data_IF_975072012050
#
_entry.id   IF_975072012050
#
_cell.length_a   1.000
_cell.length_b   1.000
_cell.length_c   1.000
_cell.angle_alpha   90.00
_cell.angle_beta   90.00
_cell.angle_gamma   90.00
#
_symmetry.space_group_name_H-M   'P 1'
#
loop_
_entity.id
_entity.type
_entity.pdbx_description
1 polymer ?
#
# COMPACT_ATOMS: atom_id res chain seq x y z
N UNK A 1 73.62 24.87 -3.22
CA UNK A 1 72.49 25.11 -3.06
C UNK A 1 71.70 24.59 -3.72
N UNK A 2 71.05 23.74 -4.20
CA UNK A 2 69.72 23.20 -3.63
C UNK A 2 68.82 21.80 -4.54
N UNK A 3 69.41 21.02 -4.08
CA UNK A 3 68.33 19.93 -3.89
C UNK A 3 67.39 19.44 -5.31
N UNK A 4 68.20 17.99 -5.41
CA UNK A 4 67.03 17.04 -6.69
C UNK A 4 65.64 16.58 -5.13
N UNK A 5 64.51 16.75 -5.84
CA UNK A 5 63.61 15.59 -5.64
C UNK A 5 62.91 14.96 -6.37
N UNK A 6 63.21 13.80 -6.84
CA UNK A 6 62.08 12.75 -7.48
C UNK A 6 60.71 12.67 -6.56
N UNK A 7 59.03 13.09 -6.87
CA UNK A 7 58.35 11.63 -6.57
C UNK A 7 57.41 11.40 -7.89
N UNK A 8 57.57 10.21 -8.33
CA UNK A 8 57.14 9.04 -8.03
C UNK A 8 55.66 8.84 -8.36
N UNK A 9 55.82 7.83 -9.55
CA UNK A 9 54.80 6.37 -9.67
C UNK A 9 53.62 6.42 -8.46
N UNK A 10 52.50 7.03 -8.95
CA UNK A 10 51.27 6.13 -8.09
C UNK A 10 49.80 6.96 -9.09
N UNK A 11 49.57 5.95 -10.02
CA UNK A 11 48.30 5.73 -10.76
C UNK A 11 47.70 4.98 -9.38
N UNK A 12 46.26 5.76 -9.03
CA UNK A 12 45.53 4.59 -8.21
C UNK A 12 44.58 6.23 -7.13
N UNK A 13 43.64 6.11 -7.14
CA UNK A 13 42.22 5.61 -7.19
C UNK A 13 41.34 6.34 -7.45
N UNK A 14 40.38 6.16 -8.00
CA UNK A 14 39.11 6.99 -9.15
C UNK A 14 37.98 5.95 -9.26
N UNK A 15 38.16 4.79 -8.97
CA UNK A 15 37.54 3.67 -9.62
C UNK A 15 36.96 2.72 -8.84
N UNK A 16 36.95 2.71 -7.37
CA UNK A 16 36.63 2.27 -6.44
C UNK A 16 34.85 2.15 -6.08
N UNK A 17 34.40 3.28 -6.45
CA UNK A 17 32.90 3.77 -6.34
C UNK A 17 32.24 3.74 -7.08
N UNK A 18 32.57 3.23 -8.35
CA UNK A 18 31.17 2.79 -8.73
C UNK A 18 31.51 1.09 -8.53
N UNK A 19 32.52 0.18 -8.58
CA UNK A 19 31.73 -0.91 -8.40
C UNK A 19 31.24 -1.15 -6.97
N UNK A 20 31.41 -0.24 -6.07
CA UNK A 20 30.57 -0.91 -5.05
C UNK A 20 28.86 -0.76 -4.93
N UNK A 21 29.03 0.20 -5.87
CA UNK A 21 27.51 0.82 -6.37
C UNK A 21 26.69 -0.50 -7.45
N UNK A 22 27.78 -1.23 -8.02
CA UNK A 22 27.46 -1.82 -9.54
C UNK A 22 27.40 -3.46 -8.49
N UNK A 23 28.21 -3.95 -7.36
CA UNK A 23 27.90 -4.96 -6.83
C UNK A 23 26.72 -4.69 -5.56
N UNK A 24 26.05 -3.71 -5.33
CA UNK A 24 24.66 -3.50 -4.64
C UNK A 24 23.72 -3.94 -5.55
N UNK A 25 23.67 -2.98 -6.78
CA UNK A 25 23.27 -3.39 -7.81
C UNK A 25 22.76 -5.21 -8.25
N UNK A 26 23.69 -5.81 -8.46
CA UNK A 26 23.62 -7.09 -9.22
C UNK A 26 23.58 -7.96 -7.85
N UNK A 27 23.65 -7.71 -6.55
CA UNK A 27 23.48 -8.55 -5.67
C UNK A 27 21.55 -8.34 -5.04
N UNK A 28 21.08 -7.05 -5.43
CA UNK A 28 19.67 -6.84 -5.40
C UNK A 28 18.77 -7.53 -6.78
N UNK A 29 19.80 -7.24 -7.90
CA UNK A 29 19.02 -7.99 -8.83
C UNK A 29 18.92 -9.31 -8.79
N UNK A 30 20.05 -10.17 -8.15
CA UNK A 30 19.92 -11.74 -7.91
C UNK A 30 19.22 -12.07 -6.51
N UNK A 31 18.73 -11.12 -5.74
CA UNK A 31 17.82 -11.65 -4.53
C UNK A 31 16.23 -10.93 -5.61
N UNK A 32 16.15 -10.11 -6.40
CA UNK A 32 14.65 -9.96 -7.51
C UNK A 32 14.82 -11.05 -8.01
N UNK A 33 15.64 -12.04 -8.52
CA UNK A 33 15.08 -12.97 -9.85
C UNK A 33 14.86 -14.02 -8.84
N UNK A 34 15.62 -14.11 -7.52
CA UNK A 34 15.21 -15.91 -6.48
C UNK A 34 13.81 -15.50 -6.29
N UNK A 35 13.66 -14.12 -6.09
CA UNK A 35 12.49 -13.85 -5.26
C UNK A 35 11.24 -14.01 -6.65
N UNK A 36 11.06 -13.98 -7.66
CA UNK A 36 10.42 -14.21 -8.74
C UNK A 36 10.78 -15.34 -9.13
N UNK A 37 11.50 -16.42 -9.09
CA UNK A 37 11.46 -17.88 -8.84
C UNK A 37 10.62 -18.54 -7.78
N UNK A 38 10.83 -17.88 -6.80
CA UNK A 38 10.04 -18.83 -5.85
C UNK A 38 8.88 -18.49 -5.32
N UNK A 39 8.46 -17.44 -6.23
CA UNK A 39 6.84 -16.88 -6.31
C UNK A 39 6.64 -17.42 -7.33
N UNK A 40 6.91 -17.89 -8.52
CA UNK A 40 6.30 -18.92 -9.39
C UNK A 40 6.14 -20.28 -8.93
N UNK A 41 7.39 -20.87 -8.42
CA UNK A 41 7.06 -21.83 -7.97
C UNK A 41 5.93 -22.50 -6.82
N UNK A 42 6.07 -21.53 -6.01
CA UNK A 42 5.01 -21.77 -5.06
C UNK A 42 3.19 -21.64 -5.54
N UNK A 43 3.26 -20.56 -6.66
CA UNK A 43 2.07 -20.07 -7.58
C UNK A 43 1.71 -21.63 -8.20
N UNK A 44 2.67 -22.15 -9.08
CA UNK A 44 2.41 -23.62 -9.84
C UNK A 44 2.41 -24.73 -8.79
N UNK A 45 2.71 -24.43 -7.34
CA UNK A 45 2.44 -25.25 -5.96
C UNK A 45 0.62 -25.31 -5.46
N UNK A 46 0.67 -23.69 -5.76
CA UNK A 46 -1.00 -23.32 -5.47
C UNK A 46 -2.47 -23.92 -6.79
N UNK A 47 -1.63 -24.43 -7.73
CA UNK A 47 -2.16 -24.40 -9.08
C UNK A 47 -2.36 -25.78 -8.91
N UNK A 48 -1.85 -26.53 -8.59
CA UNK A 48 -1.78 -27.88 -8.69
C UNK A 48 -2.83 -28.71 -7.04
N UNK A 49 -2.73 -27.85 -6.11
CA UNK A 49 -3.66 -27.89 -5.02
C UNK A 49 -4.68 -27.72 -5.60
N UNK A 50 -4.99 -26.85 -6.45
CA UNK A 50 -6.44 -26.27 -6.81
C UNK A 50 -7.09 -26.96 -7.96
N UNK A 51 -6.24 -27.79 -8.84
CA UNK A 51 -6.53 -28.61 -9.54
C UNK A 51 -7.33 -30.14 -9.08
N UNK A 52 -6.50 -30.21 -7.79
CA UNK A 52 -6.79 -31.85 -6.98
C UNK A 52 -8.24 -31.20 -6.12
N UNK A 53 -8.44 -30.11 -5.81
CA UNK A 53 -9.61 -29.77 -5.14
C UNK A 53 -10.89 -29.83 -5.87
N UNK A 54 -10.73 -29.42 -7.32
CA UNK A 54 -11.25 -29.19 -7.75
C UNK A 54 -11.79 -30.70 -8.69
N UNK A 55 -10.91 -31.82 -8.76
CA UNK A 55 -11.07 -33.24 -9.18
C UNK A 55 -11.76 -33.59 -7.93
N UNK A 56 -11.50 -33.86 -6.61
CA UNK A 56 -12.19 -34.01 -6.02
C UNK A 56 -13.64 -33.45 -5.25
N UNK A 57 -14.08 -32.53 -5.46
CA UNK A 57 -15.32 -31.09 -5.69
C UNK A 57 -16.31 -32.26 -6.68
N UNK A 58 -15.66 -32.59 -8.10
CA UNK A 58 -16.03 -33.46 -9.30
C UNK A 58 -16.64 -34.73 -8.75
N UNK A 59 -15.88 -35.37 -8.32
CA UNK A 59 -16.02 -36.53 -7.39
C UNK A 59 -16.96 -36.84 -6.77
N UNK A 60 -17.00 -35.75 -5.38
CA UNK A 60 -18.37 -35.77 -4.54
C UNK A 60 -19.44 -35.28 -4.98
N UNK A 61 -19.46 -34.22 -5.93
CA UNK A 61 -21.03 -33.75 -7.07
C UNK A 61 -21.05 -35.60 -7.61
N UNK A 62 -20.76 -36.44 -8.07
CA UNK A 62 -20.95 -37.58 -8.73
C UNK A 62 -21.74 -38.26 -7.86
N UNK A 63 -20.90 -39.07 -6.63
CA UNK A 63 -21.21 -39.75 -5.47
C UNK A 63 -22.50 -39.15 -4.89
N UNK A 64 -22.82 -37.90 -4.87
CA UNK A 64 -23.85 -37.41 -4.29
C UNK A 64 -24.99 -37.65 -5.45
N UNK A 65 -24.88 -37.61 -6.28
CA UNK A 65 -25.48 -37.62 -7.15
C UNK A 65 -26.19 -39.06 -7.30
N UNK A 66 -25.27 -39.88 -7.61
CA UNK A 66 -25.34 -41.53 -7.61
C UNK A 66 -26.15 -42.20 -5.82
N UNK A 67 -25.81 -41.29 -4.72
CA UNK A 67 -26.92 -41.32 -3.84
C UNK A 67 -27.84 -41.29 -3.47
N UNK A 68 -28.43 -40.35 -3.93
CA UNK A 68 -29.65 -39.66 -5.13
C UNK A 68 -30.26 -40.61 -5.23
N UNK A 69 -30.06 -40.87 -6.36
CA UNK A 69 -30.24 -42.40 -7.39
C UNK A 69 -30.48 -43.45 -6.65
N UNK A 70 -30.16 -43.69 -5.71
CA UNK A 70 -30.08 -45.12 -5.26
C UNK A 70 -30.99 -45.26 -4.03
N UNK A 71 -31.21 -44.10 -3.39
CA UNK A 71 -32.12 -43.97 -2.22
C UNK A 71 -33.90 -43.57 -2.85
N UNK A 72 -34.08 -43.66 -4.32
CA UNK A 72 -35.56 -43.29 -4.83
C UNK A 72 -36.33 -44.91 -5.45
N UNK A 73 -36.43 -45.83 -4.71
CA UNK A 73 -37.64 -46.43 -5.00
C UNK A 73 -38.93 -46.17 -4.08
N UNK A 74 -39.49 -44.99 -4.93
CA UNK A 74 -40.92 -44.74 -4.22
C UNK A 74 -41.68 -43.66 -5.00
N UNK A 75 -42.96 -43.74 -5.63
CA UNK A 75 -43.63 -43.54 -6.32
C UNK A 75 -43.16 -41.58 -7.31
N UNK A 76 -43.47 -41.84 -8.42
CA UNK A 76 -44.29 -40.31 -9.37
C UNK A 76 -44.81 -40.03 -8.95
N UNK A 77 -44.93 -38.86 -8.24
CA UNK A 77 -45.76 -37.86 -8.56
C UNK A 77 -46.21 -36.72 -6.92
N UNK A 78 -45.55 -35.47 -7.08
CA UNK A 78 -45.72 -34.67 -6.85
C UNK A 78 -45.03 -33.12 -7.09
N UNK A 79 -45.39 -32.39 -7.20
CA UNK A 79 -45.44 -30.81 -8.44
C UNK A 79 -45.36 -30.36 -7.07
N UNK A 80 -43.79 -29.28 -6.98
CA UNK A 80 -44.14 -28.75 -6.14
C UNK A 80 -42.37 -27.81 -6.26
N UNK A 81 -42.38 -26.87 -6.70
CA UNK A 81 -41.18 -25.74 -6.65
C UNK A 81 -40.49 -25.58 -5.45
N UNK A 82 -39.12 -25.93 -5.21
CA UNK A 82 -38.35 -25.34 -4.01
C UNK A 82 -37.02 -24.68 -5.29
N UNK A 83 -37.18 -23.71 -6.00
CA UNK A 83 -35.97 -23.04 -6.32
C UNK A 83 -34.81 -23.07 -5.22
N UNK A 84 -33.54 -23.72 -6.17
CA UNK A 84 -32.55 -23.32 -4.93
C UNK A 84 -31.48 -22.91 -6.31
N UNK A 85 -31.89 -21.51 -6.26
CA UNK A 85 -31.01 -21.29 -7.37
C UNK A 85 -29.19 -21.43 -7.69
N UNK A 86 -29.16 -21.83 -8.82
CA UNK A 86 -28.21 -22.54 -9.14
C UNK A 86 -27.17 -21.31 -9.76
N UNK A 87 -26.20 -20.94 -8.88
CA UNK A 87 -24.93 -19.81 -9.63
C UNK A 87 -24.73 -20.75 -10.52
N UNK A 88 -25.28 -20.21 -11.44
CA UNK A 88 -23.80 -20.69 -12.53
C UNK A 88 -22.68 -20.04 -12.40
N UNK A 89 -21.56 -20.40 -12.11
CA UNK A 89 -20.01 -19.88 -12.06
C UNK A 89 -19.86 -19.92 -13.70
N UNK A 90 -20.09 -19.20 -14.52
CA UNK A 90 -19.76 -19.17 -16.15
C UNK A 90 -18.70 -19.87 -16.06
N UNK A 91 -18.24 -21.12 -16.69
CA UNK A 91 -16.97 -21.58 -17.18
C UNK A 91 -16.29 -20.44 -17.87
N UNK A 92 -15.28 -20.23 -17.26
CA UNK A 92 -14.22 -19.22 -17.65
C UNK A 92 -13.59 -19.98 -18.83
N UNK A 93 -13.07 -19.78 -20.00
CA UNK A 93 -12.48 -20.53 -20.66
C UNK A 93 -10.81 -20.67 -20.42
N UNK A 94 -10.71 -22.14 -20.20
CA UNK A 94 -9.04 -22.17 -20.84
C UNK A 94 -8.16 -21.61 -21.53
N UNK A 95 -7.61 -20.25 -20.61
CA UNK A 95 -6.41 -19.92 -21.21
C UNK A 95 -5.70 -20.33 -22.03
N UNK A 96 -5.56 -21.07 -23.11
CA UNK A 96 -4.42 -21.95 -23.45
C UNK A 96 -3.03 -21.50 -23.17
N UNK A 97 -2.07 -21.84 -22.26
CA UNK A 97 -0.98 -21.36 -21.53
C UNK A 97 -0.07 -22.37 -22.68
N UNK A 98 0.64 -21.56 -23.77
CA UNK A 98 1.52 -21.52 -24.16
C UNK A 98 2.42 -22.63 -24.05
N UNK A 99 2.69 -23.48 -25.08
CA UNK A 99 3.64 -24.84 -24.70
C UNK A 99 4.70 -24.12 -24.60
N UNK A 100 5.60 -23.98 -23.98
CA UNK A 100 7.34 -23.32 -23.41
C UNK A 100 7.80 -25.01 -23.75
N UNK A 101 8.52 -25.10 -24.77
CA UNK A 101 9.06 -25.98 -25.15
C UNK A 101 10.60 -25.64 -24.44
N UNK A 102 10.78 -26.92 -23.77
CA UNK A 102 12.10 -27.41 -22.69
C UNK A 102 13.18 -27.24 -23.79
N UNK A 103 14.15 -26.32 -23.95
CA UNK A 103 15.50 -26.47 -24.75
C UNK A 103 16.62 -25.76 -23.92
N UNK A 104 17.50 -26.72 -23.32
CA UNK A 104 18.08 -26.61 -22.27
C UNK A 104 19.65 -25.91 -22.94
N UNK A 105 20.64 -25.17 -22.34
CA UNK A 105 22.16 -25.14 -22.38
C UNK A 105 22.60 -24.66 -23.73
N UNK A 106 23.12 -23.41 -23.84
CA UNK A 106 24.16 -23.25 -24.06
C UNK A 106 25.04 -21.62 -23.57
N UNK A 107 26.11 -21.59 -23.09
CA UNK A 107 27.32 -20.69 -22.51
C UNK A 107 28.04 -20.58 -24.15
N UNK A 108 28.03 -19.52 -24.98
CA UNK A 108 28.93 -19.05 -25.07
C UNK A 108 29.46 -16.88 -24.77
N UNK A 109 30.37 -17.54 -24.24
CA UNK A 109 31.40 -16.24 -24.24
C UNK A 109 31.95 -15.72 -25.86
N UNK A 110 32.24 -15.10 -26.28
CA UNK A 110 32.41 -14.53 -27.17
C UNK A 110 32.62 -12.68 -27.65
N UNK A 111 33.64 -12.19 -27.33
CA UNK A 111 34.02 -10.78 -27.67
C UNK A 111 33.46 -10.12 -28.93
N UNK A 112 32.95 -9.20 -29.02
CA UNK A 112 33.31 -9.10 -30.49
C UNK A 112 31.66 -7.22 -30.86
N UNK A 113 32.93 -6.34 -30.34
CA UNK A 113 32.04 -4.67 -31.06
C UNK A 113 31.04 -4.17 -31.67
N UNK A 114 31.05 -3.08 -31.09
CA UNK A 114 29.59 -1.72 -31.17
C UNK A 114 29.70 -1.35 -32.41
N UNK A 115 28.15 -1.49 -32.72
CA UNK A 115 27.53 -0.35 -33.59
C UNK A 115 26.90 0.56 -33.10
N UNK A 116 27.56 1.90 -32.68
CA UNK A 116 26.90 3.49 -32.45
C UNK A 116 25.56 3.52 -32.89
N UNK A 117 24.45 3.19 -32.24
CA UNK A 117 23.37 4.65 -32.31
C UNK A 117 23.48 5.62 -31.11
N UNK A 118 23.70 6.61 -31.20
CA UNK A 118 23.89 7.78 -30.25
C UNK A 118 22.66 8.24 -30.22
N UNK A 119 22.05 7.85 -28.70
CA UNK A 119 21.02 8.53 -28.30
C UNK A 119 21.42 9.73 -27.25
N UNK A 120 21.16 10.82 -27.21
CA UNK A 120 21.87 11.78 -26.63
C UNK A 120 21.80 11.14 -25.12
N UNK A 121 23.19 12.07 -24.39
CA UNK A 121 23.27 11.66 -23.05
C UNK A 121 22.02 12.26 -22.13
N UNK A 122 21.17 11.29 -20.82
CA UNK A 122 20.32 11.99 -19.70
C UNK A 122 21.46 13.22 -19.75
N UNK A 123 20.67 14.44 -19.89
CA UNK A 123 21.37 15.47 -19.23
C UNK A 123 21.08 15.11 -18.08
N UNK A 124 22.72 15.39 -17.26
CA UNK A 124 22.64 15.54 -15.95
C UNK A 124 21.37 16.64 -15.39
N UNK A 125 20.43 16.42 -14.94
CA UNK A 125 19.65 17.30 -13.94
C UNK A 125 21.26 16.91 -12.84
N UNK A 126 21.81 18.03 -12.86
CA UNK A 126 22.51 18.06 -11.47
C UNK A 126 21.89 17.75 -10.33
N UNK A 127 21.61 16.56 -9.46
CA UNK A 127 20.95 16.61 -8.58
C UNK A 127 22.01 17.17 -7.68
N UNK A 128 21.74 18.33 -7.82
CA UNK A 128 22.52 19.07 -6.29
C UNK A 128 22.00 18.41 -5.28
N UNK A 129 23.64 18.23 -4.93
CA UNK A 129 23.81 17.33 -3.45
C UNK A 129 23.71 18.17 -2.64
N UNK A 130 22.92 19.02 -2.57
CA UNK A 130 22.76 19.76 -1.15
C UNK A 130 21.97 18.91 -0.72
N UNK A 131 22.91 18.22 0.26
CA UNK A 131 22.29 17.80 1.65
C UNK A 131 21.71 19.02 2.03
N UNK A 132 20.96 19.95 2.09
CA UNK A 132 20.19 20.46 2.87
C UNK A 132 19.68 19.63 3.73
N UNK A 133 20.33 19.75 4.90
CA UNK A 133 19.59 19.63 6.27
C UNK A 133 18.59 20.31 5.81
N UNK A 134 17.30 19.30 5.36
CA UNK A 134 16.00 20.21 5.76
C UNK A 134 16.05 20.70 6.99
N UNK A 135 16.00 21.83 7.45
CA UNK A 135 15.66 22.18 8.58
C UNK A 135 14.12 21.45 9.34
N UNK A 136 14.09 20.67 10.47
CA UNK A 136 13.28 19.93 10.87
C UNK A 136 11.99 21.10 10.79
N UNK A 137 11.23 20.90 9.89
CA UNK A 137 9.66 21.63 9.58
C UNK A 137 9.30 21.90 11.25
N UNK A 138 9.27 22.85 11.86
CA UNK A 138 8.74 23.31 12.87
C UNK A 138 7.35 23.60 12.98
N UNK A 139 6.08 23.06 13.72
CA UNK A 139 4.98 23.57 13.52
C UNK A 139 4.73 24.98 13.96
N UNK A 140 4.30 25.89 13.41
CA UNK A 140 4.34 27.21 13.51
C UNK A 140 3.04 27.43 14.77
N UNK A 141 3.13 28.26 15.51
CA UNK A 141 2.66 28.46 16.64
C UNK A 141 2.24 30.15 17.07
N UNK A 142 0.82 30.64 17.19
CA UNK A 142 0.57 31.79 17.70
C UNK A 142 1.49 32.38 18.59
N UNK A 143 1.14 33.55 19.23
CA UNK A 143 1.99 34.03 20.22
C UNK A 143 1.27 33.27 21.80
N UNK A 144 -0.04 32.54 21.88
CA UNK A 144 -0.50 32.33 22.78
C UNK A 144 -0.07 30.80 22.77
N UNK A 145 0.54 30.13 21.96
CA UNK A 145 1.38 29.21 21.62
C UNK A 145 0.66 27.82 20.97
N UNK A 146 -0.56 28.34 20.36
CA UNK A 146 -1.29 27.05 20.16
C UNK A 146 -0.88 27.30 18.16
N UNK A 147 -1.45 26.11 17.95
CA UNK A 147 -0.79 25.72 16.23
C UNK A 147 -1.47 26.55 15.33
N UNK A 148 -0.73 27.41 14.25
CA UNK A 148 -1.61 28.21 13.09
C UNK A 148 -1.91 26.89 12.22
N UNK A 149 -3.12 26.71 11.83
CA UNK A 149 -4.19 26.04 11.06
C UNK A 149 -4.82 27.16 9.72
N UNK A 150 -4.51 26.67 8.07
CA UNK A 150 -4.46 25.23 8.15
C UNK A 150 -2.82 25.00 7.73
N UNK A 151 -2.42 24.01 8.28
CA UNK A 151 -1.06 23.68 8.30
C UNK A 151 -0.64 22.05 7.06
N UNK A 152 0.37 22.66 6.03
CA UNK A 152 0.23 21.96 5.20
C UNK A 152 1.69 20.65 5.60
N UNK A 153 1.58 19.38 5.08
CA UNK A 153 2.45 18.39 5.70
C UNK A 153 2.73 17.50 3.89
N UNK A 154 3.73 18.06 3.29
CA UNK A 154 3.74 17.24 2.01
C UNK A 154 2.07 17.37 1.50
N UNK A 155 1.44 15.88 1.68
CA UNK A 155 0.22 15.83 0.37
C UNK A 155 -0.70 15.50 1.40
N UNK A 156 -0.83 15.76 2.80
CA UNK A 156 -1.94 15.84 4.06
C UNK A 156 -1.70 17.65 4.12
N UNK A 157 -2.72 18.01 4.56
CA UNK A 157 -3.40 19.68 4.72
C UNK A 157 -4.35 19.37 5.89
N UNK A 158 -3.49 19.58 7.37
CA UNK A 158 -4.10 19.85 8.42
C UNK A 158 -5.08 20.78 8.34
N UNK A 159 -6.52 20.92 8.20
CA UNK A 159 -7.41 22.25 8.66
C UNK A 159 -7.87 22.35 10.04
N UNK A 160 -8.37 21.22 10.82
CA UNK A 160 -8.48 21.50 12.27
C UNK A 160 -8.20 20.09 13.21
N UNK A 161 -7.84 20.62 14.16
CA UNK A 161 -6.62 19.51 15.32
C UNK A 161 -8.33 19.08 16.37
N UNK A 162 -9.43 19.42 16.14
CA UNK A 162 -10.75 18.84 17.31
C UNK A 162 -9.90 19.18 18.67
N UNK A 163 -10.82 18.33 19.32
CA UNK A 163 -11.00 18.41 20.95
C UNK A 163 -10.83 17.09 21.18
N UNK A 164 -9.95 16.41 22.34
CA UNK A 164 -9.76 15.25 22.88
C UNK A 164 -10.46 14.83 23.75
N UNK A 165 -10.82 13.45 23.89
CA UNK A 165 -11.88 12.99 24.32
C UNK A 165 -11.30 12.62 25.25
N UNK A 166 -11.06 12.24 26.09
CA UNK A 166 -10.63 11.58 27.36
C UNK A 166 -10.97 10.82 28.12
N UNK A 167 -12.68 10.77 28.83
CA UNK A 167 -13.48 10.58 29.30
C UNK A 167 -13.78 8.88 28.28
N UNK A 168 -13.48 8.80 27.29
CA UNK A 168 -14.03 7.49 26.60
C UNK A 168 -12.96 6.90 25.69
N UNK A 169 -12.35 5.88 26.83
CA UNK A 169 -11.33 5.12 26.37
C UNK A 169 -11.25 4.81 24.85
N UNK A 170 -11.91 4.71 24.14
CA UNK A 170 -12.16 4.42 22.89
C UNK A 170 -11.54 5.51 21.13
N UNK A 171 -11.45 6.31 22.21
CA UNK A 171 -10.95 7.86 21.59
C UNK A 171 -9.57 7.91 21.41
N UNK A 172 -8.86 6.77 22.32
CA UNK A 172 -7.42 6.66 22.44
C UNK A 172 -7.10 5.63 22.33
N UNK A 173 -5.57 5.22 21.49
CA UNK A 173 -4.87 3.94 21.98
C UNK A 173 -3.65 4.18 21.97
N UNK A 174 -2.71 2.82 22.44
CA UNK A 174 -1.19 3.11 22.84
C UNK A 174 -0.14 4.50 21.82
N UNK A 175 -0.70 4.58 21.22
CA UNK A 175 0.06 4.99 19.70
C UNK A 175 -0.76 6.30 19.02
N UNK A 176 -1.84 6.85 19.27
CA UNK A 176 -2.54 7.82 18.11
C UNK A 176 -3.77 8.02 19.59
N UNK A 177 -4.26 9.68 19.56
CA UNK A 177 -5.36 9.94 20.03
C UNK A 177 -6.20 10.44 18.76
N UNK A 178 -7.58 10.22 18.99
CA UNK A 178 -8.50 10.74 17.59
C UNK A 178 -9.08 11.82 18.31
N UNK A 179 -8.49 12.92 17.85
CA UNK A 179 -9.42 13.91 18.97
C UNK A 179 -10.92 14.39 17.17
N UNK A 180 -11.83 14.44 18.53
CA UNK A 180 -13.39 14.66 17.83
C UNK A 180 -13.29 16.00 16.86
N UNK A 181 -13.77 16.44 15.80
CA UNK A 181 -13.68 17.49 15.32
C UNK A 181 -12.24 17.79 14.32
N UNK A 182 -11.57 16.67 14.31
CA UNK A 182 -10.34 16.69 13.78
C UNK A 182 -10.58 16.70 12.29
N UNK A 183 -9.89 17.30 11.04
CA UNK A 183 -9.92 17.72 10.08
C UNK A 183 -8.82 17.79 9.09
N UNK A 184 -8.93 16.85 8.33
CA UNK A 184 -7.20 17.06 7.27
C UNK A 184 -7.67 16.39 5.80
N UNK A 185 -7.15 17.10 4.89
CA UNK A 185 -6.94 16.77 3.44
C UNK A 185 -5.96 16.07 2.83
N UNK A 186 -6.49 15.32 1.93
CA UNK A 186 -5.40 14.56 1.50
C UNK A 186 -5.48 14.63 0.35
N UNK A 187 -4.56 14.37 -0.60
CA UNK A 187 -4.81 13.97 -1.99
C UNK A 187 -4.47 12.56 -2.64
N UNK A 188 -5.24 11.86 -3.18
CA UNK A 188 -5.13 10.53 -3.97
C UNK A 188 -6.02 10.10 -5.09
N UNK A 189 -6.32 8.90 -5.07
CA UNK A 189 -6.52 8.40 -6.50
C UNK A 189 -8.20 8.95 -6.37
N UNK A 190 -8.64 9.47 -7.45
CA UNK A 190 -9.91 9.23 -7.30
C UNK A 190 -10.62 8.32 -7.42
N UNK A 191 -11.73 8.11 -6.81
CA UNK A 191 -13.24 6.99 -6.55
C UNK A 191 -13.96 7.13 -8.03
N UNK A 192 -13.98 8.17 -8.86
CA UNK A 192 -14.70 8.52 -10.34
C UNK A 192 -14.08 8.59 -10.99
N UNK A 193 -13.11 9.33 -11.04
CA UNK A 193 -11.78 9.59 -12.31
C UNK A 193 -11.07 8.46 -12.30
N UNK A 194 -10.67 7.73 -13.38
CA UNK A 194 -9.66 6.25 -13.24
C UNK A 194 -8.19 7.10 -13.50
N UNK A 195 -7.79 8.43 -14.04
CA UNK A 195 -6.95 8.71 -14.76
C UNK A 195 -6.41 10.19 -13.79
N UNK A 196 -7.49 10.53 -13.16
CA UNK A 196 -7.08 11.92 -12.03
C UNK A 196 -6.98 11.35 -10.08
N UNK A 197 -6.39 12.15 -9.76
CA UNK A 197 -6.31 12.67 -8.50
C UNK A 197 -7.55 13.31 -8.18
N UNK A 198 -7.99 13.13 -6.87
CA UNK A 198 -8.75 14.49 -5.81
C UNK A 198 -8.38 14.88 -4.81
N UNK A 199 -8.72 15.55 -3.63
CA UNK A 199 -8.43 15.86 -2.62
C UNK A 199 -9.52 15.48 -1.67
N UNK A 200 -9.08 14.35 -0.35
CA UNK A 200 -9.90 13.72 0.44
C UNK A 200 -10.27 14.39 2.02
N UNK A 201 -10.92 14.71 1.90
CA UNK A 201 -11.44 15.63 3.33
C UNK A 201 -11.71 14.37 4.64
N UNK A 202 -10.98 14.18 5.08
CA UNK A 202 -11.29 13.48 6.33
C UNK A 202 -11.43 13.95 7.37
N UNK A 203 -12.38 13.29 8.31
CA UNK A 203 -12.60 13.86 9.52
C UNK A 203 -13.32 12.79 10.61
N UNK A 204 -12.51 13.34 11.82
CA UNK A 204 -13.18 12.60 13.27
C UNK A 204 -14.26 13.40 13.59
N UNK A 205 -15.64 12.05 13.70
CA UNK A 205 -16.87 12.68 14.38
C UNK A 205 -17.02 11.86 15.74
N UNK A 206 -17.60 12.34 16.27
CA UNK A 206 -18.61 11.88 17.63
C UNK A 206 -19.67 10.66 17.61
N UNK A 207 -18.80 9.26 17.57
CA UNK A 207 -19.56 8.90 17.01
C UNK A 207 -20.59 7.65 18.21
N UNK A 208 -20.20 8.60 19.36
CA UNK A 208 -21.03 7.97 20.54
C UNK A 208 -19.85 7.15 21.27
N UNK A 209 -19.81 6.02 21.67
CA UNK A 209 -19.02 5.28 22.21
C UNK A 209 -17.75 5.22 21.55
N UNK A 210 -17.63 5.22 20.18
CA UNK A 210 -16.51 4.92 19.60
C UNK A 210 -16.45 6.12 18.80
N UNK A 211 -15.21 6.41 18.68
CA UNK A 211 -15.29 7.72 17.04
C UNK A 211 -15.55 7.17 16.04
N UNK A 212 -16.25 7.97 15.40
CA UNK A 212 -16.49 7.60 13.54
C UNK A 212 -15.55 8.69 12.50
N UNK A 213 -14.98 7.72 11.70
CA UNK A 213 -14.36 8.19 11.05
C UNK A 213 -14.95 8.16 9.46
N UNK A 214 -15.24 9.88 9.11
CA UNK A 214 -15.46 10.32 7.84
C UNK A 214 -14.77 10.87 6.69
N UNK A 215 -14.87 9.99 5.56
CA UNK A 215 -14.20 10.44 4.15
C UNK A 215 -15.37 10.71 3.24
N UNK A 216 -14.68 11.91 2.97
CA UNK A 216 -15.60 12.94 1.50
C UNK A 216 -14.46 13.36 0.23
N UNK A 217 -14.80 12.58 -0.83
CA UNK A 217 -14.15 12.98 -1.98
C UNK A 217 -14.43 14.01 -2.39
N UNK A 218 -13.80 15.03 -3.38
CA UNK A 218 -13.96 16.33 -3.25
C UNK A 218 -14.86 17.03 -5.25
N UNK A 219 -14.95 15.24 -5.26
CA UNK A 219 -15.23 15.06 -6.57
C UNK A 219 -16.42 14.19 -6.74
N UNK A 220 -17.05 13.69 -5.92
CA UNK A 220 -18.21 12.82 -5.26
C UNK A 220 -18.11 13.49 -3.86
N UNK A 221 -18.82 14.67 -3.79
CA UNK A 221 -19.46 15.23 -2.37
C UNK A 221 -20.30 14.56 -1.87
N UNK A 222 -21.25 13.87 -2.70
CA UNK A 222 -22.56 13.36 -1.87
C UNK A 222 -22.15 11.67 -1.60
N UNK A 223 -21.67 11.37 -1.47
CA UNK A 223 -20.86 9.71 -1.04
C UNK A 223 -19.52 10.17 0.08
N UNK A 224 -20.16 10.59 1.27
CA UNK A 224 -19.30 10.32 2.64
C UNK A 224 -18.77 8.30 2.70
N UNK A 225 -17.96 8.28 2.95
CA UNK A 225 -17.72 7.06 3.34
C UNK A 225 -17.49 6.97 4.98
N UNK A 226 -17.99 5.94 5.97
CA UNK A 226 -17.71 6.38 7.36
C UNK A 226 -17.05 4.83 7.83
N UNK A 227 -16.33 4.91 8.58
CA UNK A 227 -15.99 3.87 9.37
C UNK A 227 -15.69 3.80 11.09
N UNK A 228 -16.25 3.05 11.81
CA UNK A 228 -15.16 2.48 13.09
C UNK A 228 -13.92 2.86 13.54
N UNK A 229 -13.00 2.58 12.23
CA UNK A 229 -11.55 2.93 12.50
C UNK A 229 -11.17 3.56 11.17
N UNK A 230 -9.95 4.02 11.36
CA UNK A 230 -9.66 5.09 10.15
C UNK A 230 -9.09 3.86 9.19
N UNK A 231 -8.45 2.96 9.48
CA UNK A 231 -8.37 1.65 8.36
C UNK A 231 -9.25 1.11 7.60
N UNK A 232 -10.87 0.91 8.10
CA UNK A 232 -12.10 0.84 7.78
C UNK A 232 -12.20 1.84 6.78
N UNK A 233 -11.89 3.11 7.08
CA UNK A 233 -12.90 4.16 6.16
C UNK A 233 -12.22 4.32 5.07
N UNK A 234 -10.39 3.86 5.04
CA UNK A 234 -9.55 4.32 3.50
C UNK A 234 -9.71 2.99 2.89
N UNK A 235 -10.31 1.92 3.21
CA UNK A 235 -10.04 0.52 3.06
C UNK A 235 -11.64 0.71 1.47
N UNK A 236 -12.61 1.41 2.20
CA UNK A 236 -13.62 1.32 1.25
C UNK A 236 -13.17 2.36 -0.17
N UNK A 237 -12.43 3.41 0.67
CA UNK A 237 -12.17 4.53 -0.43
C UNK A 237 -10.91 3.65 -1.33
N UNK A 238 -9.64 3.06 -1.04
CA UNK A 238 -9.20 2.39 -2.01
C UNK A 238 -9.94 1.03 -2.70
N UNK A 239 -10.72 0.43 -2.34
CA UNK A 239 -11.57 -0.51 -3.17
C UNK A 239 -12.08 0.00 -4.13
N UNK A 240 -13.22 1.47 -3.83
CA UNK A 240 -13.98 2.03 -4.82
C UNK A 240 -12.47 2.28 -6.10
N UNK A 241 -11.53 3.35 -5.96
CA UNK A 241 -10.43 3.57 -6.68
C UNK A 241 -10.37 2.78 -7.51
N UNK A 242 -10.00 1.24 -6.80
CA UNK A 242 -9.38 0.33 -7.66
C UNK A 242 -9.98 -0.15 -8.22
N UNK A 243 -11.22 -0.56 -7.79
CA UNK A 243 -12.69 -0.75 -9.12
C UNK A 243 -12.46 -0.10 -9.89
N UNK A 244 -12.76 1.31 -10.32
CA UNK A 244 -12.38 2.22 -11.42
C UNK A 244 -11.23 2.18 -12.02
N UNK A 245 -10.00 1.71 -11.47
CA UNK A 245 -9.47 1.74 -11.98
C UNK A 245 -8.79 -0.23 -12.86
N UNK A 246 -10.13 -1.02 -12.38
CA UNK A 246 -9.68 -2.36 -13.19
C UNK A 246 -8.53 -2.81 -12.09
N UNK A 247 -8.27 -2.81 -11.41
CA UNK A 247 -6.89 -2.94 -10.77
C UNK A 247 -7.11 -3.88 -9.25
N UNK A 248 -6.88 -5.52 -9.58
CA UNK A 248 -7.12 -6.63 -8.81
C UNK A 248 -5.63 -6.60 -7.32
N UNK A 249 -5.28 -5.36 -7.38
CA UNK A 249 -4.13 -5.11 -6.18
C UNK A 249 -4.41 -4.85 -4.94
N UNK A 250 -4.03 -5.79 -3.93
CA UNK A 250 -4.29 -5.57 -2.72
C UNK A 250 -3.57 -4.59 -1.73
N UNK A 251 -3.84 -3.27 -1.69
CA UNK A 251 -2.57 -1.91 -1.64
C UNK A 251 -2.75 -2.70 -0.23
N UNK A 252 -2.09 -3.16 0.65
CA UNK A 252 -2.07 -2.85 2.17
C UNK A 252 -1.37 -1.68 2.88
N UNK A 253 -2.21 -0.76 3.05
CA UNK A 253 -2.42 0.65 4.03
C UNK A 253 -2.69 0.92 5.35
N UNK A 254 -1.77 1.52 5.87
CA UNK A 254 -2.15 1.83 7.02
C UNK A 254 -3.15 3.09 7.33
N UNK A 255 -4.73 3.16 7.51
CA UNK A 255 -4.98 4.00 7.53
C UNK A 255 -4.87 4.87 8.72
N UNK A 256 -4.44 5.11 10.19
CA UNK A 256 -3.70 6.07 10.32
C UNK A 256 -2.93 7.06 10.15
N UNK A 257 -2.21 6.23 9.09
CA UNK A 257 -0.77 6.74 7.97
C UNK A 257 -1.62 7.97 7.04
N UNK A 258 -2.56 7.85 6.89
CA UNK A 258 -3.31 8.49 5.42
C UNK A 258 -4.20 9.46 6.22
N UNK A 259 -5.07 9.19 7.23
CA UNK A 259 -5.65 10.55 8.31
C UNK A 259 -4.50 11.49 8.69
N UNK A 260 -3.39 11.30 8.60
CA UNK A 260 -1.97 11.54 9.06
C UNK A 260 -1.28 11.93 10.99
N UNK A 261 -2.49 11.02 11.64
CA UNK A 261 -2.11 10.40 12.96
C UNK A 261 -0.50 9.91 12.98
N UNK A 262 0.09 9.17 12.09
CA UNK A 262 1.30 8.53 12.17
C UNK A 262 2.71 9.80 11.80
N UNK A 263 2.17 10.70 11.42
CA UNK A 263 3.06 12.03 11.04
C UNK A 263 3.81 12.58 12.32
N UNK A 264 4.93 12.57 12.84
CA UNK A 264 5.40 13.28 13.88
C UNK A 264 4.89 14.39 14.19
N UNK A 265 4.67 15.87 13.34
CA UNK A 265 4.00 16.69 13.04
C UNK A 265 2.55 16.59 14.12
N UNK A 266 2.21 15.73 13.37
CA UNK A 266 0.28 15.70 13.72
C UNK A 266 0.49 15.26 15.06
N UNK A 267 1.27 14.21 15.26
CA UNK A 267 1.56 13.85 16.93
C UNK A 267 1.87 14.94 17.26
N UNK A 268 2.98 15.86 17.05
CA UNK A 268 3.02 16.97 18.08
C UNK A 268 2.18 18.23 18.21
N UNK A 269 1.35 18.26 17.31
CA UNK A 269 0.08 19.26 17.00
C UNK A 269 -0.76 18.82 18.15
N UNK A 270 -1.43 17.31 18.19
CA UNK A 270 -2.16 16.84 18.73
C UNK A 270 -2.14 16.58 20.13
N UNK A 271 -0.63 16.33 21.07
CA UNK A 271 -0.18 16.38 22.31
C UNK A 271 0.16 18.07 22.90
N UNK A 272 -0.19 18.56 21.83
CA UNK A 272 -0.21 20.22 22.15
C UNK A 272 -1.39 20.18 22.67
N UNK A 273 -2.42 19.73 22.50
CA UNK A 273 -3.94 20.45 22.77
C UNK A 273 -4.52 19.83 24.48
N UNK A 274 -5.73 20.70 24.84
CA UNK A 274 -5.55 20.39 25.98
C UNK A 274 -6.10 19.09 26.45
N UNK A 275 -6.02 18.21 27.65
CA UNK A 275 -6.43 17.33 28.26
C UNK A 275 -5.57 15.74 27.55
N UNK A 276 -4.79 15.66 26.95
CA UNK A 276 -3.97 14.99 26.08
C UNK A 276 -3.38 14.05 27.50
N UNK A 277 -3.15 14.70 28.48
CA UNK A 277 -2.36 14.19 29.24
C UNK A 277 -3.53 12.99 30.30
N UNK A 278 -4.81 13.17 30.17
CA UNK A 278 -5.89 12.86 30.84
C UNK A 278 -5.85 11.10 29.97
N UNK A 279 -5.30 11.40 28.91
CA UNK A 279 -5.41 10.18 28.12
C UNK A 279 -4.68 8.41 28.65
N UNK A 280 -5.17 8.20 29.39
CA UNK A 280 -4.83 6.75 30.55
C UNK A 280 -4.41 5.61 29.51
N UNK A 281 -4.53 5.41 28.18
CA UNK A 281 -4.41 4.57 27.20
C UNK A 281 -2.93 4.61 26.47
N UNK A 282 -2.86 6.51 26.03
CA UNK A 282 -1.94 6.82 25.10
C UNK A 282 -0.62 7.12 26.01
N UNK A 283 0.66 6.71 25.02
CA UNK A 283 2.15 6.58 25.46
C UNK A 283 2.51 7.83 24.15
N UNK A 284 3.03 9.14 25.01
CA UNK A 284 4.02 9.72 24.73
C UNK A 284 4.94 9.48 23.56
N UNK A 285 5.54 9.92 22.73
CA UNK A 285 7.12 9.39 22.31
C UNK A 285 7.95 10.55 22.61
N UNK A 286 8.98 9.76 23.29
CA UNK A 286 10.01 10.39 23.66
C UNK A 286 10.66 11.33 22.29
N UNK A 287 11.36 12.60 22.11
CA UNK A 287 12.16 12.60 21.29
C UNK A 287 13.56 12.31 22.15
N UNK A 288 14.02 11.30 21.05
CA UNK A 288 15.37 10.77 21.05
C UNK A 288 16.25 11.97 20.67
#
# INVERSE_FOLDING_TARGET
MTVQHGVDASIQTDDTWQDDRLRKYRRMKRKILEFIAKHKSAQLSVDRANRRVQALQKEKKQLMKDAKTSNGNGDPMDTSQEDEDDDEIEDVPDVEGEEDNEEEDQLMDEDEEMVKVETPPPTKLKRATSSRTRKPVEVPRDEDGNVILPFQISSLKVLELGKVVYDRTSFHSERYIWPVGYCAERTYMSMVDPENQTTYTCKVQDGGETPLFTIRAADAPDDEMSARTPTGAWALVIKQANEVRQRHSANAISGPEYYGFSNPLVIEMIEGLPDVDKCTNYRRRSKA
#
